data_IF_001139225774
#
_entry.id   IF_001139225774
#
_cell.length_a   1.000
_cell.length_b   1.000
_cell.length_c   1.000
_cell.angle_alpha   90.00
_cell.angle_beta   90.00
_cell.angle_gamma   90.00
#
_symmetry.space_group_name_H-M   'P 1'
#
loop_
_entity.id
_entity.type
_entity.pdbx_description
1 polymer ?
#
# COMPACT_ATOMS: atom_id res chain seq x y z
N UNK A 1 -12.29 9.10 4.01
CA UNK A 1 -12.54 9.57 2.50
C UNK A 1 -12.32 8.52 1.33
N UNK A 2 -12.93 8.01 0.14
CA UNK A 2 -12.70 7.31 -0.99
C UNK A 2 -12.14 8.38 -1.33
N UNK A 3 -10.40 8.04 -1.92
CA UNK A 3 -10.25 8.63 -2.97
C UNK A 3 -10.01 7.98 -4.53
N UNK A 4 -10.53 9.14 -5.34
CA UNK A 4 -10.17 8.68 -7.24
C UNK A 4 -8.89 8.61 -7.30
N UNK A 5 -8.00 7.73 -7.72
CA UNK A 5 -6.83 8.18 -8.52
C UNK A 5 -6.82 7.68 -9.53
N UNK A 6 -7.82 7.71 -10.17
CA UNK A 6 -7.68 7.15 -11.71
C UNK A 6 -7.72 7.92 -12.58
N UNK A 7 -7.62 7.64 -14.09
CA UNK A 7 -7.32 9.20 -14.61
C UNK A 7 -9.01 9.56 -15.36
N UNK A 8 -9.73 9.66 -14.41
CA UNK A 8 -11.54 10.43 -14.31
C UNK A 8 -11.17 11.53 -13.51
N UNK A 9 -10.50 11.56 -12.67
CA UNK A 9 -10.07 12.40 -11.56
C UNK A 9 -9.27 13.51 -12.20
N UNK A 10 -10.14 14.64 -12.63
CA UNK A 10 -9.83 16.05 -13.28
C UNK A 10 -9.13 16.77 -12.44
N UNK A 11 -8.92 16.51 -11.36
CA UNK A 11 -8.57 17.72 -10.22
C UNK A 11 -7.01 17.35 -10.16
N UNK A 12 -6.88 15.84 -10.16
CA UNK A 12 -5.31 15.13 -10.01
C UNK A 12 -4.91 15.26 -10.93
N UNK A 13 -5.53 15.58 -12.35
CA UNK A 13 -4.44 16.03 -13.60
C UNK A 13 -4.10 17.44 -13.70
N UNK A 14 -4.22 18.08 -12.67
CA UNK A 14 -3.78 19.34 -13.19
C UNK A 14 -2.59 19.07 -11.95
N UNK A 15 -2.65 18.16 -11.40
CA UNK A 15 -1.27 18.33 -10.48
C UNK A 15 -0.04 17.75 -10.81
N UNK A 16 0.82 18.43 -10.50
CA UNK A 16 2.49 18.17 -10.98
C UNK A 16 2.88 16.57 -10.50
N UNK A 17 2.29 15.53 -10.63
CA UNK A 17 2.57 14.06 -9.97
C UNK A 17 3.97 13.70 -9.79
N UNK A 18 4.68 14.22 -10.21
CA UNK A 18 6.33 13.92 -10.33
C UNK A 18 7.22 15.07 -9.00
N UNK A 19 6.43 15.56 -8.79
CA UNK A 19 6.88 16.76 -7.76
C UNK A 19 5.80 15.93 -6.29
N UNK A 20 6.10 15.19 -5.27
CA UNK A 20 5.84 14.67 -4.13
C UNK A 20 5.05 15.41 -3.37
N UNK A 21 5.95 16.57 -3.39
CA UNK A 21 5.75 17.93 -2.50
C UNK A 21 3.92 18.25 -2.90
N UNK A 22 3.78 18.83 -3.77
CA UNK A 22 2.89 18.74 -4.93
C UNK A 22 1.67 17.88 -4.63
N UNK A 23 1.93 16.58 -5.19
CA UNK A 23 1.07 15.69 -4.82
C UNK A 23 0.20 15.58 -3.08
N UNK A 24 1.59 15.23 -2.56
CA UNK A 24 1.30 15.21 -0.78
C UNK A 24 0.07 16.41 -0.41
N UNK A 25 0.56 17.65 -0.77
CA UNK A 25 -0.74 18.99 -0.74
C UNK A 25 -1.74 18.52 -1.35
N UNK A 26 -1.53 18.19 -2.55
CA UNK A 26 -3.35 17.70 -3.35
C UNK A 26 -3.53 16.57 -2.54
N UNK A 27 -3.25 15.45 -1.81
CA UNK A 27 -3.65 14.66 -0.95
C UNK A 27 -4.58 15.28 0.31
N UNK A 28 -3.80 15.42 1.02
CA UNK A 28 -4.35 16.19 2.43
C UNK A 28 -5.03 17.68 2.13
N UNK A 29 -4.55 18.15 1.48
CA UNK A 29 -5.54 19.55 1.46
C UNK A 29 -6.97 18.79 1.21
N UNK A 30 -7.00 18.18 -0.13
CA UNK A 30 -8.18 17.19 -0.06
C UNK A 30 -8.93 16.71 1.25
N UNK A 31 -8.01 15.81 1.98
CA UNK A 31 -8.89 15.56 3.09
C UNK A 31 -9.38 16.52 4.09
N UNK A 32 -8.42 17.86 4.57
CA UNK A 32 -8.79 18.64 5.56
C UNK A 32 -9.99 19.52 4.94
N UNK A 33 -10.24 20.00 3.60
CA UNK A 33 -11.07 20.40 3.10
C UNK A 33 -12.96 20.15 3.46
N UNK A 34 -12.50 18.62 3.19
CA UNK A 34 -14.04 17.68 3.49
C UNK A 34 -13.59 17.40 4.94
N UNK A 35 -12.65 17.41 5.63
CA UNK A 35 -13.03 17.58 7.46
C UNK A 35 -12.55 16.03 7.82
N UNK A 36 -11.95 15.40 6.85
CA UNK A 36 -11.62 13.97 6.89
C UNK A 36 -10.14 13.85 7.34
N UNK A 37 -9.91 12.77 8.49
CA UNK A 37 -8.74 12.27 9.09
C UNK A 37 -7.83 11.49 8.20
N UNK A 38 -8.45 10.24 7.41
CA UNK A 38 -7.83 9.76 6.39
C UNK A 38 -8.79 9.45 5.14
N UNK A 39 -7.77 9.08 4.03
CA UNK A 39 -7.97 8.64 2.86
C UNK A 39 -7.86 7.48 2.79
N UNK A 40 -8.86 6.53 1.89
CA UNK A 40 -8.81 4.98 1.33
C UNK A 40 -8.99 4.75 0.24
N UNK A 41 -8.95 3.24 -0.47
CA UNK A 41 -9.06 2.76 -1.69
C UNK A 41 -7.91 2.44 -2.57
N UNK A 42 -8.78 1.91 -3.68
CA UNK A 42 -7.66 1.14 -4.38
C UNK A 42 -7.66 0.23 -4.99
N UNK A 43 -8.47 -0.72 -4.14
CA UNK A 43 -8.36 -1.92 -4.24
C UNK A 43 -8.88 -1.77 -6.04
N UNK A 44 -8.16 -2.93 -7.20
CA UNK A 44 -8.36 -2.93 -8.62
C UNK A 44 -8.61 -1.64 -9.25
N UNK A 45 -8.08 -0.67 -8.42
CA UNK A 45 -8.48 0.70 -9.31
C UNK A 45 -7.27 0.64 -10.94
N UNK A 46 -7.82 1.41 -11.83
CA UNK A 46 -6.53 1.47 -12.69
C UNK A 46 -6.09 2.98 -12.24
N UNK A 47 -5.30 2.84 -11.83
CA UNK A 47 -4.55 4.47 -11.17
C UNK A 47 -3.30 5.09 -12.23
N UNK A 48 -3.92 6.01 -12.40
CA UNK A 48 -2.76 7.33 -13.68
C UNK A 48 -1.89 7.75 -12.40
N UNK A 49 -1.70 7.56 -10.99
CA UNK A 49 -0.31 8.21 -10.06
C UNK A 49 1.23 7.15 -10.91
N UNK A 50 1.19 5.86 -11.14
CA UNK A 50 1.66 5.19 -11.70
C UNK A 50 2.80 5.77 -12.95
N UNK A 51 1.91 6.97 -13.72
CA UNK A 51 2.73 7.62 -14.67
C UNK A 51 4.04 8.05 -14.31
N UNK A 52 4.07 8.28 -13.26
CA UNK A 52 5.28 9.45 -12.74
C UNK A 52 6.60 8.28 -12.32
N UNK A 53 6.15 6.65 -12.61
CA UNK A 53 8.10 6.51 -12.50
C UNK A 53 7.99 4.88 -13.31
N UNK A 54 9.33 5.09 -14.04
CA UNK A 54 10.02 4.14 -15.01
C UNK A 54 9.33 2.46 -14.28
N UNK A 55 9.59 2.15 -12.98
CA UNK A 55 9.20 1.06 -12.38
C UNK A 55 7.96 0.90 -12.61
N UNK A 56 7.21 1.52 -12.99
CA UNK A 56 5.64 0.57 -13.67
C UNK A 56 5.60 0.10 -15.11
N UNK A 57 6.54 0.21 -15.31
CA UNK A 57 6.77 -0.05 -16.97
C UNK A 57 6.61 1.59 -17.89
N UNK A 58 7.50 1.55 -18.83
CA UNK A 58 7.70 2.35 -19.98
C UNK A 58 7.18 2.64 -20.90
N UNK A 59 6.24 1.26 -21.36
CA UNK A 59 5.96 1.30 -22.45
C UNK A 59 4.12 1.07 -22.18
N UNK A 60 3.45 1.50 -22.86
CA UNK A 60 1.65 1.68 -22.64
C UNK A 60 1.06 0.28 -22.69
N UNK A 61 1.68 -0.44 -23.45
CA UNK A 61 1.19 -2.01 -23.29
C UNK A 61 1.55 -2.68 -21.84
N UNK A 62 2.46 -2.43 -21.25
CA UNK A 62 3.36 -3.05 -20.06
C UNK A 62 3.38 -2.41 -19.47
N UNK A 63 2.28 -1.15 -19.38
CA UNK A 63 2.24 -0.66 -18.09
C UNK A 63 1.00 -0.99 -16.64
N UNK A 64 2.19 -1.31 -16.05
CA UNK A 64 1.39 -1.37 -14.52
C UNK A 64 0.50 -0.83 -13.69
N UNK A 65 -0.65 -0.95 -14.10
CA UNK A 65 -1.89 0.38 -13.67
C UNK A 65 -2.88 0.09 -12.54
N UNK A 66 -2.86 -1.40 -12.44
CA UNK A 66 -4.22 -2.01 -11.64
C UNK A 66 -3.13 -2.15 -10.11
N UNK A 67 -3.75 -1.43 -9.27
CA UNK A 67 -3.41 -1.67 -7.70
C UNK A 67 -3.88 -2.76 -7.17
N UNK A 68 -3.17 -3.69 -6.72
CA UNK A 68 -3.61 -5.16 -5.70
C UNK A 68 -3.79 -5.06 -4.21
N UNK A 69 -3.23 -3.96 -3.92
CA UNK A 69 -3.70 -3.44 -2.56
C UNK A 69 -4.88 -2.82 -2.46
N UNK A 70 -5.05 -1.98 -0.73
CA UNK A 70 -5.63 -0.74 -0.56
C UNK A 70 -4.82 0.31 0.16
N UNK A 71 -5.43 1.35 -0.04
CA UNK A 71 -4.14 2.28 0.75
C UNK A 71 -5.20 3.13 1.65
N UNK A 72 -4.20 3.55 2.52
CA UNK A 72 -5.05 4.11 3.25
C UNK A 72 -3.86 5.96 3.57
N UNK A 73 -4.35 6.44 3.47
CA UNK A 73 -3.53 8.10 3.38
C UNK A 73 -3.74 8.44 4.69
N UNK A 74 -3.15 8.33 5.88
CA UNK A 74 -2.93 9.30 6.09
C UNK A 74 -1.49 9.93 6.81
N UNK A 75 -1.30 10.73 8.15
CA UNK A 75 -0.14 11.28 8.08
C UNK A 75 1.51 10.70 8.22
N UNK A 76 2.58 10.83 7.98
CA UNK A 76 3.63 9.75 8.60
C UNK A 76 3.38 10.10 9.76
N UNK A 77 4.11 8.77 10.64
CA UNK A 77 4.05 8.27 12.15
C UNK A 77 2.76 7.87 12.47
N UNK A 78 1.76 8.03 11.46
CA UNK A 78 0.68 6.77 12.09
C UNK A 78 0.94 5.27 12.06
N UNK A 79 0.58 5.52 13.11
CA UNK A 79 0.79 3.91 13.44
C UNK A 79 -0.28 2.84 12.88
N UNK A 80 0.66 1.60 12.29
CA UNK A 80 -0.06 0.61 11.65
C UNK A 80 0.20 -0.97 12.80
N UNK A 81 -1.29 -1.17 13.15
CA UNK A 81 -0.58 -2.65 13.71
C UNK A 81 -1.72 -3.97 12.92
N UNK A 82 -1.08 -5.29 13.50
CA UNK A 82 -1.29 -6.28 12.77
C UNK A 82 -2.55 -6.43 12.92
N UNK A 83 -3.28 -7.44 11.71
CA UNK A 83 -4.66 -7.23 11.49
C UNK A 83 -5.02 -8.99 12.76
N UNK A 84 -3.98 -9.69 12.65
CA UNK A 84 -4.42 -10.84 12.67
C UNK A 84 -2.63 -11.44 13.47
N UNK A 85 -2.68 -12.18 14.39
CA UNK A 85 -1.60 -13.21 14.71
C UNK A 85 -1.08 -13.40 13.93
N UNK A 86 0.54 -13.74 13.84
CA UNK A 86 1.22 -14.10 12.68
C UNK A 86 2.99 -14.15 13.17
N UNK A 87 3.57 -14.24 12.27
CA UNK A 87 5.03 -13.94 11.99
C UNK A 87 5.54 -13.19 11.08
N UNK A 88 6.75 -12.43 11.06
CA UNK A 88 7.28 -11.66 10.29
C UNK A 88 7.64 -12.69 9.15
N UNK A 89 7.01 -12.78 7.82
CA UNK A 89 7.77 -13.59 6.61
C UNK A 89 9.10 -13.17 6.42
N UNK A 90 8.79 -11.72 5.84
CA UNK A 90 10.34 -11.20 5.22
C UNK A 90 9.99 -9.27 5.38
N UNK A 91 11.27 -8.85 5.42
CA UNK A 91 10.93 -7.25 5.09
C UNK A 91 12.04 -6.63 4.27
N UNK A 92 11.86 -5.75 3.52
CA UNK A 92 13.18 -5.59 2.87
C UNK A 92 12.55 -3.40 2.76
N UNK A 93 14.28 -2.98 2.51
CA UNK A 93 14.07 -1.71 1.60
C UNK A 93 13.69 -1.27 0.69
N UNK A 94 12.35 -1.31 -0.13
CA UNK A 94 12.47 -1.38 -1.95
C UNK A 94 13.06 0.57 -1.90
N UNK A 95 13.68 1.09 -1.87
CA UNK A 95 14.16 2.43 -1.61
C UNK A 95 14.65 2.94 -3.34
N UNK A 96 13.85 2.27 -4.10
CA UNK A 96 13.76 2.60 -5.58
C UNK A 96 12.20 3.79 -5.60
N UNK A 97 12.83 4.64 -6.42
CA UNK A 97 11.47 5.78 -6.95
C UNK A 97 10.03 5.31 -7.10
N UNK A 98 9.11 5.93 -6.48
CA UNK A 98 7.75 5.12 -7.30
C UNK A 98 7.53 3.33 -6.39
N UNK A 99 8.99 3.20 -5.77
CA UNK A 99 8.42 1.61 -5.62
C UNK A 99 7.75 1.71 -3.82
N UNK A 100 7.96 0.62 -3.06
CA UNK A 100 6.86 0.50 -1.32
C UNK A 100 7.83 1.66 -0.56
N UNK A 101 9.20 1.90 -1.00
CA UNK A 101 10.34 1.47 -0.03
C UNK A 101 10.28 0.50 1.44
N UNK A 102 10.65 0.87 2.69
CA UNK A 102 9.95 0.16 3.63
C UNK A 102 8.61 -0.60 3.54
N UNK A 103 9.32 -1.98 3.34
CA UNK A 103 8.42 -3.17 3.55
C UNK A 103 8.25 -3.91 4.39
N UNK A 104 6.83 -4.75 5.04
CA UNK A 104 7.02 -5.61 6.14
C UNK A 104 6.07 -6.52 5.26
N UNK A 105 6.12 -8.06 5.36
CA UNK A 105 5.44 -9.28 5.01
C UNK A 105 5.07 -9.81 6.33
N UNK A 106 3.64 -10.42 6.46
CA UNK A 106 3.40 -11.08 7.91
C UNK A 106 3.12 -12.12 7.11
N UNK A 107 2.71 -13.46 7.89
CA UNK A 107 2.49 -14.48 7.59
C UNK A 107 1.62 -14.76 8.63
N UNK A 108 0.29 -15.48 7.96
CA UNK A 108 -0.50 -15.91 9.10
C UNK A 108 -1.24 -17.16 8.63
N UNK A 109 -1.07 -17.87 9.45
CA UNK A 109 -2.22 -19.36 9.93
C UNK A 109 -3.60 -19.01 10.04
N UNK A 110 -4.15 -19.25 9.09
CA UNK A 110 -5.93 -19.01 9.23
C UNK A 110 -6.54 -20.34 9.25
N UNK A 111 -6.76 -21.20 9.79
CA UNK A 111 -6.94 -22.46 9.76
C UNK A 111 -6.10 -23.54 9.39
N UNK A 112 -6.35 -24.25 8.29
CA UNK A 112 -5.04 -24.92 7.57
C UNK A 112 -4.74 -24.40 5.94
N UNK A 113 -5.04 -22.77 6.23
CA UNK A 113 -4.72 -21.95 5.04
C UNK A 113 -3.38 -21.21 5.33
N UNK A 114 -3.06 -20.58 4.89
CA UNK A 114 -1.65 -19.03 5.33
C UNK A 114 -2.75 -18.11 4.31
N UNK A 115 -2.60 -16.42 4.96
CA UNK A 115 -2.59 -15.69 4.25
C UNK A 115 -1.25 -14.76 4.53
N UNK A 116 -1.11 -13.79 3.36
CA UNK A 116 -0.12 -12.98 3.89
C UNK A 116 -0.71 -11.55 3.96
N UNK A 117 0.15 -10.91 4.29
CA UNK A 117 -0.65 -9.40 4.67
C UNK A 117 1.01 -8.52 4.00
N UNK A 118 1.10 -7.73 3.29
CA UNK A 118 2.03 -7.03 2.96
C UNK A 118 1.91 -5.44 3.50
N UNK A 119 2.92 -4.83 3.83
CA UNK A 119 2.87 -3.12 4.55
C UNK A 119 3.07 -2.60 3.76
N UNK A 120 3.27 -1.93 2.73
CA UNK A 120 4.00 -0.95 2.47
C UNK A 120 4.16 0.55 2.35
N UNK A 121 5.49 1.63 1.87
CA UNK A 121 5.42 2.61 2.58
C UNK A 121 5.50 3.30 4.16
N UNK A 122 6.31 2.39 4.43
CA UNK A 122 6.43 2.69 6.03
C UNK A 122 7.63 3.15 6.42
N UNK A 123 7.95 3.49 7.65
CA UNK A 123 9.05 4.63 8.61
C UNK A 123 10.07 3.39 8.05
N UNK A 124 11.76 3.77 7.63
CA UNK A 124 12.82 3.05 7.32
C UNK A 124 13.14 2.62 8.91
N UNK A 125 12.88 3.38 10.34
CA UNK A 125 13.10 3.30 11.44
C UNK A 125 12.33 2.07 12.01
N UNK A 126 11.70 1.32 11.53
CA UNK A 126 10.67 -0.09 11.94
C UNK A 126 11.41 -0.81 11.16
N UNK A 127 12.26 -0.82 10.39
CA UNK A 127 12.92 -2.10 9.57
C UNK A 127 13.88 -2.75 10.59
N UNK A 128 14.11 -1.86 12.11
CA UNK A 128 15.15 -1.89 13.11
C UNK A 128 14.79 -2.96 14.06
N UNK A 129 15.51 -4.02 14.30
CA UNK A 129 14.98 -4.73 15.30
C UNK A 129 14.06 -5.80 15.31
N UNK A 130 13.72 -5.91 14.16
CA UNK A 130 12.66 -7.19 13.64
C UNK A 130 13.39 -8.21 12.84
N UNK A 131 13.05 -9.29 12.57
CA UNK A 131 13.14 -10.33 12.29
C UNK A 131 12.44 -11.76 11.55
N UNK A 132 13.07 -12.28 10.96
CA UNK A 132 12.59 -12.98 10.18
C UNK A 132 11.68 -14.57 11.10
N UNK A 133 10.64 -14.58 11.37
CA UNK A 133 9.79 -15.47 12.57
C UNK A 133 9.47 -15.17 13.52
N UNK A 134 9.85 -13.27 13.92
CA UNK A 134 9.50 -12.84 14.73
C UNK A 134 7.68 -12.93 15.05
N UNK A 135 7.12 -13.77 15.91
CA UNK A 135 5.89 -13.81 16.32
C UNK A 135 5.45 -11.69 16.16
N UNK A 136 3.76 -11.83 15.81
CA UNK A 136 3.29 -10.53 16.47
C UNK A 136 2.11 -11.08 16.68
N UNK A 137 1.23 -10.29 17.42
CA UNK A 137 -0.35 -10.66 18.04
C UNK A 137 -1.17 -9.78 17.33
N UNK A 138 -2.48 -10.28 17.11
CA UNK A 138 -3.38 -9.05 16.80
C UNK A 138 -3.44 -8.08 17.22
N UNK A 139 -3.30 -6.82 16.89
CA UNK A 139 -3.34 -5.28 17.49
C UNK A 139 -2.32 -5.08 18.28
N UNK A 140 -0.92 -6.03 17.70
CA UNK A 140 0.37 -5.36 17.92
C UNK A 140 0.94 -3.83 17.87
N UNK A 141 1.19 -3.27 17.64
CA UNK A 141 1.69 -1.85 17.14
C UNK A 141 3.34 -2.91 16.27
N UNK A 142 2.86 -2.70 14.91
CA UNK A 142 3.78 -3.20 14.12
C UNK A 142 4.94 -2.30 13.46
N UNK A 143 4.46 -1.34 12.88
CA UNK A 143 5.33 -0.44 12.40
C UNK A 143 4.72 1.34 12.08
N UNK A 144 4.70 1.91 11.91
CA UNK A 144 4.35 3.42 11.29
C UNK A 144 4.59 3.71 9.91
N UNK A 145 3.44 4.48 9.28
CA UNK A 145 3.95 5.24 8.25
C UNK A 145 4.66 6.30 7.65
N UNK A 146 5.52 6.08 6.91
CA UNK A 146 6.79 6.16 7.06
C UNK A 146 6.22 7.66 5.86
N UNK A 147 7.30 9.28 5.62
CA UNK A 147 8.01 10.08 5.32
C UNK A 147 7.97 9.93 3.70
N UNK A 148 7.46 11.20 2.75
CA UNK A 148 8.67 10.73 1.50
C UNK A 148 9.99 11.50 2.13
N UNK A 149 11.08 11.62 1.55
CA UNK A 149 10.93 10.58 0.35
C UNK A 149 11.79 8.89 1.14
N UNK A 150 11.07 8.49 1.89
CA UNK A 150 12.05 7.46 2.33
C UNK A 150 11.07 6.50 2.10
N UNK A 151 9.36 6.60 1.65
CA UNK A 151 8.69 5.66 1.50
C UNK A 151 8.32 5.14 0.24
N UNK A 152 9.91 5.17 -0.82
CA UNK A 152 9.38 5.48 -1.85
C UNK A 152 9.11 6.72 -2.65
N UNK A 153 9.25 7.83 -2.08
CA UNK A 153 8.72 8.95 -2.16
C UNK A 153 7.53 8.75 -3.36
N UNK A 154 6.46 8.93 -2.45
CA UNK A 154 5.06 9.18 -2.05
C UNK A 154 4.28 9.95 -1.53
N UNK A 155 3.32 10.15 -1.10
CA UNK A 155 2.52 10.62 0.17
C UNK A 155 2.00 10.21 1.19
N UNK A 156 2.41 10.09 1.94
CA UNK A 156 2.65 9.30 3.58
C UNK A 156 1.19 8.88 3.27
N UNK A 157 1.11 7.41 3.28
CA UNK A 157 0.03 6.45 3.15
C UNK A 157 0.73 5.00 3.89
N UNK A 158 -0.28 4.49 3.80
CA UNK A 158 0.04 2.78 3.74
C UNK A 158 -0.84 1.99 2.82
N UNK A 159 0.49 1.16 1.96
CA UNK A 159 -0.30 -0.03 1.06
C UNK A 159 -0.66 -0.90 2.03
N UNK A 160 -1.43 -1.33 2.21
CA UNK A 160 -1.82 -2.99 2.44
C UNK A 160 -2.47 -3.67 1.54
N UNK A 161 -2.26 -4.73 1.61
CA UNK A 161 -2.08 -5.87 1.00
C UNK A 161 -2.84 -7.31 0.70
N UNK A 162 -3.26 -8.23 1.05
CA UNK A 162 -3.66 -9.62 1.53
C UNK A 162 -3.17 -10.31 0.19
N UNK A 163 -2.57 -11.25 0.52
CA UNK A 163 -1.65 -12.25 -0.70
C UNK A 163 -2.39 -13.46 -0.02
N UNK A 164 -2.27 -14.54 -1.12
CA UNK A 164 -2.42 -16.46 -0.99
C UNK A 164 -1.34 -16.92 -0.98
N UNK A 165 -0.57 -16.86 -2.27
CA UNK A 165 0.55 -17.54 -2.84
C UNK A 165 1.24 -16.52 -3.32
N UNK A 166 2.62 -16.23 -2.07
CA UNK A 166 4.05 -15.50 -2.85
C UNK A 166 4.62 -15.85 -3.78
N UNK A 167 4.23 -17.09 -4.03
CA UNK A 167 5.16 -17.11 -5.51
C UNK A 167 6.73 -17.31 -5.18
N UNK A 168 7.08 -17.67 -4.15
CA UNK A 168 8.72 -17.51 -3.42
C UNK A 168 9.01 -16.53 -3.49
N UNK A 169 8.27 -15.07 -3.24
CA UNK A 169 8.68 -13.73 -3.38
C UNK A 169 9.22 -13.81 -1.99
N UNK A 170 10.30 -12.73 -1.82
CA UNK A 170 10.28 -12.40 -0.02
C UNK A 170 10.93 -11.00 -0.21
N UNK A 171 10.54 -10.33 1.11
CA UNK A 171 10.61 -8.95 0.94
C UNK A 171 10.11 -7.76 0.09
N UNK A 172 9.64 -8.46 -1.13
CA UNK A 172 8.83 -7.34 -1.98
C UNK A 172 7.76 -8.54 -2.65
N UNK A 173 6.50 -7.91 -3.21
CA UNK A 173 5.43 -8.82 -4.02
C UNK A 173 5.23 -7.59 -4.90
N UNK A 174 4.24 -8.09 -5.93
CA UNK A 174 3.38 -7.32 -6.72
C UNK A 174 2.62 -6.20 -6.66
N UNK A 175 2.49 -5.02 -5.75
CA UNK A 175 1.43 -4.12 -5.49
C UNK A 175 0.49 -3.23 -6.92
N UNK A 176 1.40 -3.56 -7.81
CA UNK A 176 1.10 -3.21 -8.87
C UNK A 176 0.74 -4.28 -10.60
N UNK A 177 0.01 -4.45 -11.34
CA UNK A 177 0.38 -5.42 -11.84
C UNK A 177 -0.33 -4.25 -13.79
N UNK A 178 -0.12 -5.42 -14.97
CA UNK A 178 -0.71 -4.52 -15.82
C UNK A 178 -2.46 -5.25 -15.82
N UNK A 179 -3.21 -4.35 -16.49
CA UNK A 179 -4.98 -4.66 -16.99
C UNK A 179 -4.88 -6.50 -17.40
N UNK A 180 -3.58 -6.60 -18.31
CA UNK A 180 -3.81 -8.58 -18.59
C UNK A 180 -3.52 -9.36 -17.58
N UNK A 181 -2.94 -8.87 -16.70
CA UNK A 181 -2.56 -9.87 -15.43
C UNK A 181 -3.34 -9.78 -14.47
N UNK A 182 -4.61 -9.33 -14.51
CA UNK A 182 -5.59 -8.54 -12.97
C UNK A 182 -6.38 -9.42 -12.66
N UNK A 183 -6.62 -10.76 -13.80
CA UNK A 183 -7.39 -11.87 -12.96
C UNK A 183 -6.98 -12.47 -12.18
N UNK A 184 -5.71 -12.64 -12.22
CA UNK A 184 -4.79 -13.82 -11.96
C UNK A 184 -4.35 -13.10 -10.78
N UNK A 185 -4.09 -11.67 -10.58
CA UNK A 185 -3.98 -11.32 -9.35
C UNK A 185 -5.30 -10.98 -8.48
N UNK A 186 -6.60 -10.90 -9.20
CA UNK A 186 -7.59 -10.64 -8.07
C UNK A 186 -7.70 -11.78 -7.36
N UNK A 187 -6.98 -12.55 -8.30
CA UNK A 187 -7.49 -14.09 -7.53
C UNK A 187 -6.84 -14.35 -6.46
N UNK A 188 -5.55 -14.08 -6.37
CA UNK A 188 -4.56 -14.55 -5.35
C UNK A 188 -4.14 -12.58 -4.51
N UNK A 189 -4.82 -11.81 -4.74
CA UNK A 189 -4.81 -10.51 -3.52
C UNK A 189 -6.43 -10.27 -3.35
N UNK A 190 -6.87 -10.53 -2.46
CA UNK A 190 -8.33 -10.97 -2.32
C UNK A 190 -8.55 -8.95 -1.61
N UNK A 191 -9.45 -8.28 -1.97
CA UNK A 191 -9.85 -7.50 -1.59
C UNK A 191 -9.72 -7.03 0.30
N UNK A 192 -9.03 -6.31 0.83
CA UNK A 192 -8.54 -6.42 2.06
C UNK A 192 -9.93 -5.26 3.33
N UNK A 193 -10.68 -4.56 2.18
CA UNK A 193 -11.49 -3.96 2.61
C UNK A 193 -12.06 -3.92 4.04
N UNK A 194 -12.87 -5.34 4.35
CA UNK A 194 -13.69 -5.61 4.97
C UNK A 194 -12.59 -5.95 6.73
N UNK A 195 -10.82 -6.08 6.11
CA UNK A 195 -10.23 -6.69 7.42
C UNK A 195 -9.60 -5.07 7.39
N UNK A 196 -9.87 -4.13 6.89
CA UNK A 196 -9.72 -2.95 7.67
C UNK A 196 -10.04 -2.09 8.40
N UNK A 197 -11.96 -1.88 7.73
CA UNK A 197 -12.57 -1.26 7.93
C UNK A 197 -13.83 -2.44 8.34
N UNK A 198 -13.84 -3.20 9.57
CA UNK A 198 -14.88 -4.56 9.70
C UNK A 198 -15.95 -4.02 9.65
N UNK A 199 -15.95 -2.90 10.91
CA UNK A 199 -17.21 -2.08 11.07
C UNK A 199 -17.75 -1.22 9.93
N UNK A 200 -17.12 -1.49 8.76
CA UNK A 200 -17.32 -0.79 7.68
C UNK A 200 -16.98 1.04 8.34
N UNK A 201 -17.44 1.72 7.35
CA UNK A 201 -16.58 3.16 7.83
C UNK A 201 -17.76 3.73 8.31
N UNK A 202 -17.93 4.46 9.35
CA UNK A 202 -18.52 5.56 10.03
C UNK A 202 -18.50 6.78 9.01
N UNK A 203 -19.82 7.03 8.77
CA UNK A 203 -20.24 7.93 7.93
C UNK A 203 -20.07 9.42 8.36
#
# INVERSE_FOLDING_TARGET
MPLDLTAANKELQKVNLDDTALFSSFIFDSLASHGKQFGYGGYLEPRAIYHRSAVFGTEPQHMRSIHLGLDVWAPADTAVYAPWDGEIHSFQDNDEFGNYGPTIILKHPIGSETIYSLFGHLSRKDLAGIYVGMKVQQGDALCTIGPFPENGNWPAHLHFQLIKDLQNNSGDYPGVCTPAEKDFYQENCPDPFSILFPDGLEE
#
